data_IF_809675730629
#
_entry.id   IF_809675730629
#
_cell.length_a   1.000
_cell.length_b   1.000
_cell.length_c   1.000
_cell.angle_alpha   90.00
_cell.angle_beta   90.00
_cell.angle_gamma   90.00
#
_symmetry.space_group_name_H-M   'P 1'
#
loop_
_entity.id
_entity.type
_entity.pdbx_description
1 polymer ?
#
# COMPACT_ATOMS: atom_id res chain seq x y z
N UNK A 1 4.52 5.64 17.59
CA UNK A 1 3.34 6.00 16.96
C UNK A 1 3.85 5.98 15.45
N UNK A 2 3.54 4.67 15.14
CA UNK A 2 3.63 4.17 13.46
C UNK A 2 2.48 4.45 13.08
N UNK A 3 2.29 5.38 12.42
CA UNK A 3 1.36 6.23 11.40
C UNK A 3 0.66 5.14 10.60
N UNK A 4 -0.45 4.12 10.11
CA UNK A 4 -0.38 3.97 9.22
C UNK A 4 0.00 4.70 7.95
N UNK A 5 0.97 4.29 7.35
CA UNK A 5 1.60 5.08 6.24
C UNK A 5 0.93 3.95 4.66
N UNK A 6 -0.28 3.37 5.02
CA UNK A 6 -0.86 2.73 4.06
C UNK A 6 -0.11 1.78 2.92
N UNK A 7 1.04 1.30 3.78
CA UNK A 7 1.75 0.45 3.44
C UNK A 7 0.79 -1.01 4.72
N UNK A 8 0.62 -2.20 4.37
CA UNK A 8 0.47 -2.88 5.19
C UNK A 8 1.18 -3.89 5.84
N UNK A 9 1.44 -3.42 7.29
CA UNK A 9 2.64 -4.11 8.05
C UNK A 9 1.76 -5.31 8.43
N UNK A 10 2.14 -6.21 7.96
CA UNK A 10 1.95 -7.67 8.50
C UNK A 10 2.12 -8.01 9.70
N UNK A 11 3.14 -7.38 10.06
CA UNK A 11 3.75 -7.93 11.44
C UNK A 11 2.76 -7.29 12.47
N UNK A 12 2.31 -6.11 12.04
CA UNK A 12 1.54 -5.06 12.93
C UNK A 12 -0.40 -6.33 12.75
N UNK A 13 -0.68 -6.46 11.90
CA UNK A 13 -1.66 -7.18 11.81
C UNK A 13 -1.67 -8.63 12.51
N UNK A 14 -0.32 -9.27 12.73
CA UNK A 14 -0.29 -10.39 13.49
C UNK A 14 0.17 -10.02 14.92
N UNK A 15 0.42 -8.98 15.09
CA UNK A 15 0.79 -8.20 16.30
C UNK A 15 2.49 -8.89 16.73
N UNK A 16 3.40 -9.50 16.19
CA UNK A 16 4.40 -9.82 16.23
C UNK A 16 5.29 -8.59 16.72
N UNK A 17 5.80 -9.38 17.57
CA UNK A 17 7.41 -8.16 18.16
C UNK A 17 8.34 -8.59 17.01
N UNK A 18 9.41 -7.35 16.90
CA UNK A 18 10.40 -7.07 15.58
C UNK A 18 11.26 -8.57 15.38
N UNK A 19 11.61 -8.98 16.41
CA UNK A 19 12.20 -10.33 16.51
C UNK A 19 11.57 -11.47 16.24
N UNK A 20 10.70 -11.60 15.64
CA UNK A 20 9.24 -12.81 15.84
C UNK A 20 10.35 -14.43 15.56
N UNK A 21 9.75 -15.04 15.84
CA UNK A 21 9.95 -16.68 15.61
C UNK A 21 9.10 -17.13 14.69
N UNK A 22 8.86 -18.00 13.60
CA UNK A 22 7.62 -18.78 12.91
C UNK A 22 6.87 -19.34 13.63
N UNK A 23 7.35 -19.63 15.03
CA UNK A 23 5.88 -20.20 16.49
C UNK A 23 5.38 -19.41 16.67
N UNK A 24 6.11 -18.25 16.36
CA UNK A 24 4.78 -16.90 16.94
C UNK A 24 4.13 -16.81 16.33
N UNK A 25 4.26 -16.73 14.35
CA UNK A 25 3.55 -16.21 13.66
C UNK A 25 2.52 -17.41 13.98
N UNK A 26 2.58 -18.35 13.93
CA UNK A 26 1.28 -19.30 13.96
C UNK A 26 0.57 -18.94 15.12
N UNK A 27 1.16 -18.61 16.29
CA UNK A 27 -0.05 -18.95 17.34
C UNK A 27 -0.87 -17.53 17.18
N UNK A 28 -0.20 -16.19 16.62
CA UNK A 28 -0.72 -15.28 16.38
C UNK A 28 -1.72 -15.05 15.89
N UNK A 29 -1.27 -16.28 14.65
CA UNK A 29 -2.38 -16.23 13.88
C UNK A 29 -4.01 -16.80 13.81
N UNK A 30 -4.15 -17.73 14.51
CA UNK A 30 -4.50 -18.73 15.44
C UNK A 30 -5.52 -17.92 16.51
N UNK A 31 -4.67 -17.39 17.14
CA UNK A 31 -5.31 -16.65 18.57
C UNK A 31 -6.18 -15.59 17.54
N UNK A 32 -5.75 -15.16 16.70
CA UNK A 32 -6.63 -13.05 15.78
C UNK A 32 -7.75 -13.73 15.09
N UNK A 33 -7.28 -14.99 14.39
CA UNK A 33 -8.47 -15.70 13.56
C UNK A 33 -9.46 -15.86 14.49
N UNK A 34 -9.44 -16.86 15.27
CA UNK A 34 -10.52 -17.20 16.17
C UNK A 34 -10.90 -15.71 16.97
N UNK A 35 -10.48 -15.06 16.97
CA UNK A 35 -11.32 -13.66 18.04
C UNK A 35 -11.96 -13.07 16.74
N UNK A 36 -11.42 -13.10 15.71
CA UNK A 36 -12.29 -12.65 14.61
C UNK A 36 -13.54 -13.42 14.04
N UNK A 37 -13.25 -14.64 14.36
CA UNK A 37 -14.60 -15.32 13.83
C UNK A 37 -15.62 -15.57 15.07
N UNK A 38 -14.96 -15.28 16.45
CA UNK A 38 -16.14 -15.08 17.52
C UNK A 38 -16.85 -13.54 17.43
N UNK A 39 -16.32 -13.10 16.80
CA UNK A 39 -16.85 -11.27 16.49
C UNK A 39 -17.87 -11.60 15.62
N UNK A 40 -17.75 -11.92 14.01
CA UNK A 40 -18.49 -12.49 13.13
C UNK A 40 -19.49 -12.86 13.58
N UNK A 41 -19.48 -14.29 14.29
CA UNK A 41 -20.23 -14.70 14.85
C UNK A 41 -21.72 -14.22 16.06
N UNK A 42 -20.68 -12.93 16.47
CA UNK A 42 -21.88 -12.53 17.69
C UNK A 42 -22.67 -11.24 16.92
N UNK A 43 -21.84 -10.82 15.91
CA UNK A 43 -22.48 -9.67 15.31
C UNK A 43 -23.21 -10.30 13.59
N UNK A 44 -24.11 -11.21 13.90
CA UNK A 44 -24.17 -11.75 12.43
C UNK A 44 -25.31 -10.66 11.49
N UNK A 45 -26.13 -9.94 12.91
CA UNK A 45 -26.80 -9.12 11.91
C UNK A 45 -26.24 -7.45 11.18
N UNK A 46 -25.51 -7.00 11.24
CA UNK A 46 -25.03 -6.06 10.70
C UNK A 46 -24.21 -6.41 9.53
N UNK A 47 -25.10 -6.35 8.17
CA UNK A 47 -24.70 -6.70 6.82
C UNK A 47 -23.18 -5.20 6.42
N UNK A 48 -23.62 -4.04 7.52
CA UNK A 48 -22.45 -3.12 6.72
C UNK A 48 -21.35 -3.50 7.57
N UNK A 49 -21.04 -4.63 8.12
CA UNK A 49 -19.49 -5.02 8.48
C UNK A 49 -18.81 -5.87 7.53
N UNK A 50 -19.83 -6.86 6.79
CA UNK A 50 -19.56 -7.87 6.07
C UNK A 50 -18.36 -7.84 5.50
N UNK A 51 -18.08 -6.53 4.71
CA UNK A 51 -16.81 -6.58 3.86
C UNK A 51 -15.92 -6.06 4.58
N UNK A 52 -16.27 -5.62 5.55
CA UNK A 52 -14.83 -5.13 6.68
C UNK A 52 -14.24 -6.46 7.94
N UNK A 53 -15.01 -7.33 7.52
CA UNK A 53 -14.90 -8.52 8.26
C UNK A 53 -13.92 -9.90 7.34
N UNK A 54 -14.67 -9.75 5.86
CA UNK A 54 -13.97 -10.14 4.59
C UNK A 54 -12.61 -9.34 4.87
N UNK A 55 -12.21 -8.46 4.75
CA UNK A 55 -11.14 -7.65 4.36
C UNK A 55 -10.24 -8.32 5.41
N UNK A 56 -10.42 -8.06 6.88
CA UNK A 56 -9.87 -8.58 7.90
C UNK A 56 -9.14 -10.08 8.22
N UNK A 57 -10.32 -10.54 7.99
CA UNK A 57 -10.17 -12.18 7.57
C UNK A 57 -8.94 -12.61 6.58
N UNK A 58 -9.07 -11.79 5.27
CA UNK A 58 -7.97 -12.07 3.97
C UNK A 58 -6.39 -11.15 4.35
N UNK A 59 -6.05 -10.11 5.68
CA UNK A 59 -5.37 -9.57 5.78
C UNK A 59 -4.57 -11.01 6.19
N UNK A 60 -5.24 -11.41 7.67
CA UNK A 60 -4.82 -12.06 8.51
C UNK A 60 -4.39 -13.46 8.10
N UNK A 61 -5.36 -13.38 6.71
CA UNK A 61 -4.55 -14.54 6.03
C UNK A 61 -3.17 -14.77 5.19
N UNK A 62 -3.00 -13.36 4.43
CA UNK A 62 -2.04 -12.93 4.01
C UNK A 62 -0.93 -12.87 4.62
N UNK A 63 -1.06 -12.02 5.96
CA UNK A 63 -0.33 -12.16 6.89
C UNK A 63 0.78 -13.69 7.39
N UNK A 64 -0.10 -14.41 7.27
CA UNK A 64 0.10 -15.79 8.09
C UNK A 64 0.96 -16.04 7.07
N UNK A 65 0.57 -16.28 5.69
CA UNK A 65 1.14 -17.14 4.23
C UNK A 65 2.28 -16.25 4.19
N UNK A 66 2.63 -15.18 4.42
CA UNK A 66 3.67 -14.35 4.03
C UNK A 66 4.86 -14.61 5.25
N UNK A 67 4.17 -14.68 6.52
CA UNK A 67 5.08 -14.35 7.50
C UNK A 67 5.83 -16.11 8.29
N UNK A 68 4.97 -16.69 7.95
CA UNK A 68 5.14 -18.29 8.26
C UNK A 68 6.36 -19.00 7.00
N UNK A 69 6.19 -18.30 6.40
CA UNK A 69 7.85 -19.18 5.26
C UNK A 69 8.87 -17.84 5.38
N UNK A 70 9.91 -18.31 5.82
CA UNK A 70 11.24 -17.31 6.06
C UNK A 70 11.37 -16.49 4.78
N UNK A 71 11.64 -17.23 4.04
CA UNK A 71 12.28 -16.76 2.87
C UNK A 71 11.82 -15.41 2.20
N UNK A 72 10.28 -15.77 1.88
CA UNK A 72 8.60 -15.21 1.61
C UNK A 72 8.99 -13.51 3.02
N UNK A 73 8.90 -13.67 3.93
CA UNK A 73 8.75 -12.80 4.86
C UNK A 73 9.55 -12.20 4.73
N UNK A 74 10.68 -11.94 4.73
CA UNK A 74 12.35 -11.08 4.63
C UNK A 74 12.46 -10.68 3.38
N UNK A 75 11.61 -11.18 1.98
CA UNK A 75 11.41 -10.95 0.54
C UNK A 75 10.19 -9.54 0.80
N UNK A 76 9.35 -9.97 1.62
CA UNK A 76 8.33 -8.96 1.81
C UNK A 76 8.73 -7.60 2.46
N UNK A 77 9.35 -8.07 4.43
CA UNK A 77 10.03 -7.05 4.74
C UNK A 77 10.90 -6.05 3.92
N UNK A 78 12.00 -6.65 2.96
CA UNK A 78 13.19 -6.25 2.70
C UNK A 78 12.24 -4.74 1.08
N UNK A 79 11.36 -5.59 0.35
CA UNK A 79 10.59 -4.74 -0.44
C UNK A 79 9.80 -3.74 -0.46
N UNK A 80 8.95 -4.20 0.99
CA UNK A 80 8.00 -2.86 1.42
C UNK A 80 9.20 -1.72 1.97
N UNK A 81 10.13 -1.78 3.08
CA UNK A 81 11.08 -1.12 3.03
C UNK A 81 11.76 -0.29 2.09
N UNK A 82 11.96 -0.88 0.94
CA UNK A 82 12.55 -0.29 -0.73
C UNK A 82 11.48 0.50 -0.98
N UNK A 83 9.97 0.06 -1.09
CA UNK A 83 8.61 1.19 -1.54
C UNK A 83 9.18 2.48 -0.29
N UNK A 84 9.23 2.18 0.52
CA UNK A 84 9.43 3.24 1.43
C UNK A 84 10.51 4.20 1.41
N UNK A 85 11.53 3.63 0.95
CA UNK A 85 12.89 4.75 0.93
C UNK A 85 12.70 5.27 -0.30
N UNK A 86 12.22 4.10 -1.78
CA UNK A 86 12.08 5.43 -2.43
C UNK A 86 11.16 6.63 -2.37
N UNK A 87 9.64 6.28 -1.24
CA UNK A 87 9.33 7.29 -1.35
C UNK A 87 9.48 8.32 -1.29
N UNK A 88 11.10 8.16 0.25
CA UNK A 88 11.14 9.25 1.08
C UNK A 88 12.50 10.24 0.23
N UNK A 89 13.33 9.22 -0.10
CA UNK A 89 14.07 10.05 -1.54
C UNK A 89 13.38 11.05 -2.73
N UNK A 90 12.47 10.62 -3.02
CA UNK A 90 10.90 11.45 -3.94
C UNK A 90 11.37 13.12 -3.13
N UNK A 91 10.40 12.36 -1.95
CA UNK A 91 10.06 13.61 -0.78
C UNK A 91 10.91 14.61 -0.93
N UNK A 92 12.57 13.77 -0.18
CA UNK A 92 13.89 14.51 -0.14
C UNK A 92 14.36 15.86 -1.33
N UNK A 93 13.83 14.97 -2.84
CA UNK A 93 14.20 15.34 -3.71
C UNK A 93 13.65 17.06 -4.53
N UNK A 94 12.56 16.45 -3.82
CA UNK A 94 11.46 17.40 -4.58
C UNK A 94 11.71 19.10 -4.03
N UNK A 95 11.60 19.82 -5.23
CA UNK A 95 11.97 21.06 -5.05
C UNK A 95 13.42 21.70 -4.33
N UNK A 96 14.63 20.58 -5.16
CA UNK A 96 15.46 20.63 -4.73
C UNK A 96 17.07 20.53 -5.79
N UNK A 97 15.88 20.10 -6.89
CA UNK A 97 16.88 19.42 -8.64
C UNK A 97 16.21 19.64 -9.54
N UNK A 98 16.53 19.62 -10.58
CA UNK A 98 16.51 18.96 -11.97
C UNK A 98 14.91 18.54 -11.90
N UNK A 99 14.03 19.27 -12.36
CA UNK A 99 12.46 18.76 -12.67
C UNK A 99 12.68 17.51 -13.19
N UNK A 100 13.47 17.51 -14.50
CA UNK A 100 13.51 16.23 -15.06
C UNK A 100 14.24 14.78 -14.19
N UNK A 101 15.12 15.17 -13.01
CA UNK A 101 15.35 14.03 -11.97
C UNK A 101 14.45 13.77 -11.18
N UNK A 102 13.43 14.39 -11.00
CA UNK A 102 12.25 14.74 -9.91
C UNK A 102 11.61 13.63 -11.15
N UNK A 103 10.78 13.98 -12.32
CA UNK A 103 10.10 13.48 -12.65
C UNK A 103 10.25 11.67 -12.94
N UNK A 104 11.67 11.33 -13.02
CA UNK A 104 12.04 10.24 -13.19
C UNK A 104 11.83 9.50 -11.84
N UNK A 105 12.29 9.61 -10.49
CA UNK A 105 11.99 9.62 -9.16
C UNK A 105 10.50 9.59 -8.74
N UNK A 106 9.86 10.23 -9.41
CA UNK A 106 8.11 10.06 -9.23
C UNK A 106 7.55 8.94 -9.83
N UNK A 107 7.96 8.40 -11.39
CA UNK A 107 7.70 7.59 -12.05
C UNK A 107 8.22 6.06 -11.26
N UNK A 108 9.68 5.85 -10.92
CA UNK A 108 10.05 4.95 -10.20
C UNK A 108 9.46 4.72 -8.99
N UNK A 109 8.64 5.43 -8.30
CA UNK A 109 8.68 5.24 -6.77
C UNK A 109 6.83 4.53 -7.42
N UNK A 110 6.08 5.29 -8.50
CA UNK A 110 4.79 5.19 -8.73
C UNK A 110 4.30 3.10 -9.19
N UNK A 111 5.57 3.09 -10.14
CA UNK A 111 5.53 2.03 -10.87
C UNK A 111 5.92 1.01 -9.47
N UNK A 112 6.64 1.11 -8.44
CA UNK A 112 7.67 0.05 -7.72
C UNK A 112 6.06 -0.19 -6.14
N UNK A 113 5.31 1.35 -6.30
CA UNK A 113 4.22 1.18 -5.56
C UNK A 113 3.17 0.32 -5.85
N UNK A 114 2.33 0.48 -7.04
CA UNK A 114 1.55 -0.08 -7.77
C UNK A 114 1.89 -1.92 -7.83
N UNK A 115 3.43 -2.20 -8.22
CA UNK A 115 3.60 -3.17 -8.30
C UNK A 115 3.71 -3.74 -6.45
N UNK A 116 4.12 -3.35 -5.62
CA UNK A 116 3.92 -4.10 -4.50
C UNK A 116 2.78 -4.09 -3.80
N UNK A 117 1.18 -3.15 -4.13
CA UNK A 117 -0.02 -3.08 -3.32
C UNK A 117 -0.65 -4.91 -4.20
N UNK A 118 -0.15 -4.52 -5.84
CA UNK A 118 -0.46 -5.95 -6.45
C UNK A 118 -0.23 -6.85 -6.06
N UNK A 119 0.91 -6.88 -5.89
CA UNK A 119 1.63 -8.42 -5.27
C UNK A 119 1.35 -9.01 -3.59
N UNK A 120 1.39 -7.98 -2.91
CA UNK A 120 0.53 -7.86 -1.60
C UNK A 120 -0.56 -8.22 -1.13
N UNK A 121 -1.46 -7.30 -1.73
CA UNK A 121 -2.83 -6.93 -1.51
C UNK A 121 -4.08 -7.27 -2.20
N UNK A 122 -3.38 -8.17 -3.25
CA UNK A 122 -4.35 -8.49 -3.96
C UNK A 122 -3.55 -10.15 -4.24
N UNK A 123 -2.61 -10.37 -4.99
CA UNK A 123 -1.57 -11.96 -5.89
C UNK A 123 -2.20 -13.25 -3.98
N UNK A 124 -0.93 -11.90 -3.34
CA UNK A 124 -0.70 -12.77 -2.06
C UNK A 124 -1.91 -13.44 -1.27
N UNK A 125 -2.75 -12.20 -1.09
CA UNK A 125 -4.26 -12.41 -0.25
C UNK A 125 -4.89 -13.58 -1.05
N UNK A 126 -5.05 -13.79 -2.30
CA UNK A 126 -5.80 -14.51 -3.09
C UNK A 126 -5.13 -15.85 -3.14
N UNK A 127 -3.92 -16.04 -3.16
CA UNK A 127 -3.29 -17.44 -2.65
C UNK A 127 -3.22 -17.72 -1.39
N UNK A 128 -2.70 -16.88 -0.42
CA UNK A 128 -3.51 -17.31 1.08
C UNK A 128 -4.75 -18.07 0.89
N UNK A 129 -5.81 -17.38 0.49
CA UNK A 129 -7.51 -18.29 0.30
C UNK A 129 -7.25 -19.39 -0.05
N UNK A 130 -5.96 -19.93 -0.46
CA UNK A 130 -6.10 -20.99 -1.07
C UNK A 130 -5.24 -21.84 -0.43
N UNK A 131 -4.42 -21.52 0.71
CA UNK A 131 -3.32 -22.17 1.08
C UNK A 131 -4.19 -23.23 2.30
N UNK A 132 -4.15 -24.45 2.56
CA UNK A 132 -4.44 -25.69 3.28
C UNK A 132 -4.83 -25.08 4.56
N UNK A 133 -3.98 -24.16 5.33
CA UNK A 133 -3.89 -24.08 7.29
C UNK A 133 -4.56 -23.11 7.43
N UNK A 134 -4.46 -21.74 6.02
CA UNK A 134 -5.29 -20.54 6.11
C UNK A 134 -6.60 -20.97 5.59
N UNK A 135 -7.00 -21.82 5.23
CA UNK A 135 -8.37 -22.43 4.93
C UNK A 135 -8.83 -23.07 6.12
N UNK A 136 -8.60 -24.11 7.02
CA UNK A 136 -8.39 -24.83 7.99
C UNK A 136 -8.85 -23.87 9.29
N UNK A 137 -8.26 -22.52 9.17
CA UNK A 137 -8.08 -21.73 10.59
C UNK A 137 -9.28 -20.82 10.69
N UNK A 138 -9.78 -20.32 9.11
CA UNK A 138 -10.35 -19.37 8.65
C UNK A 138 -11.75 -19.79 8.45
N UNK A 139 -11.69 -21.05 7.76
CA UNK A 139 -13.33 -21.48 7.39
C UNK A 139 -13.43 -20.70 5.79
N UNK A 140 -12.40 -20.00 5.43
CA UNK A 140 -12.45 -19.77 4.02
C UNK A 140 -12.56 -20.40 3.04
N UNK A 141 -13.71 -20.26 1.99
CA UNK A 141 -14.22 -21.09 1.21
C UNK A 141 -14.26 -20.38 -0.27
N UNK A 142 -14.91 -20.83 -0.85
CA UNK A 142 -15.36 -20.31 -2.65
C UNK A 142 -16.15 -18.63 -2.73
N UNK A 143 -17.35 -18.72 -1.62
CA UNK A 143 -17.88 -17.93 -1.55
C UNK A 143 -17.19 -16.48 -0.98
N UNK A 144 -15.97 -16.76 0.14
CA UNK A 144 -15.68 -16.06 0.39
C UNK A 144 -14.29 -15.17 -0.42
N UNK A 145 -13.56 -16.17 -1.02
CA UNK A 145 -12.65 -15.97 -2.86
C UNK A 145 -13.80 -15.21 -3.41
N UNK A 146 -14.63 -15.45 -4.20
CA UNK A 146 -15.33 -14.70 -5.00
C UNK A 146 -15.71 -13.05 -4.24
N UNK A 147 -16.41 -12.68 -3.25
CA UNK A 147 -17.01 -11.91 -2.62
C UNK A 147 -15.39 -10.84 -2.58
N UNK A 148 -14.41 -11.51 -1.94
CA UNK A 148 -12.89 -11.17 -1.90
C UNK A 148 -12.10 -10.01 -2.74
N UNK A 149 -12.65 -11.11 -4.15
CA UNK A 149 -11.79 -10.01 -5.17
C UNK A 149 -12.16 -8.44 -5.24
N UNK A 150 -13.62 -8.17 -5.35
CA UNK A 150 -14.09 -6.37 -5.19
C UNK A 150 -13.62 -5.62 -4.15
N UNK A 151 -13.26 -6.07 -2.93
CA UNK A 151 -13.24 -5.75 -1.80
C UNK A 151 -11.63 -5.89 -1.56
N UNK A 152 -10.57 -6.52 -2.35
CA UNK A 152 -9.08 -5.91 -2.21
C UNK A 152 -8.67 -5.90 -3.40
N UNK A 153 -9.81 -5.14 -4.54
CA UNK A 153 -9.16 -3.75 -5.56
C UNK A 153 -9.54 -2.61 -4.66
N UNK A 154 -10.76 -2.49 -3.92
CA UNK A 154 -10.94 -1.18 -3.60
C UNK A 154 -9.96 -0.88 -2.12
N UNK A 155 -10.18 -1.88 -1.59
CA UNK A 155 -8.77 -1.84 -0.37
C UNK A 155 -7.19 -1.32 -1.08
N UNK A 156 -6.94 -1.98 -2.27
CA UNK A 156 -5.78 -1.74 -3.00
C UNK A 156 -6.28 -0.37 -3.34
N UNK A 157 -6.96 0.42 -4.25
CA UNK A 157 -7.03 1.67 -4.67
C UNK A 157 -7.08 2.63 -3.44
N UNK A 158 -8.02 1.86 -2.14
CA UNK A 158 -7.90 3.39 -1.48
C UNK A 158 -6.60 3.68 -0.66
N UNK A 159 -5.26 2.60 -0.29
CA UNK A 159 -4.27 2.55 -0.08
C UNK A 159 -3.54 2.99 -0.86
N UNK A 160 -3.79 3.07 -2.47
CA UNK A 160 -2.97 3.48 -2.96
C UNK A 160 -3.01 5.51 -3.40
N UNK A 161 -4.27 5.49 -2.92
CA UNK A 161 -5.14 7.17 -2.52
C UNK A 161 -3.70 7.96 -1.75
N UNK A 162 -4.18 7.10 -0.27
CA UNK A 162 -4.27 7.31 0.92
C UNK A 162 -2.39 7.66 1.11
N UNK A 163 -1.50 7.04 -0.03
CA UNK A 163 -0.21 7.01 0.28
C UNK A 163 0.12 8.50 -1.23
N UNK A 164 -0.99 8.71 -1.92
CA UNK A 164 -0.55 9.77 -2.74
C UNK A 164 -0.90 10.83 -2.53
N UNK A 165 -1.84 10.86 -1.58
CA UNK A 165 -2.21 12.74 -1.28
C UNK A 165 -1.26 13.19 -0.46
N UNK A 166 -0.10 11.91 0.02
CA UNK A 166 0.93 13.07 1.38
C UNK A 166 1.67 13.24 0.33
N UNK A 167 1.80 13.11 -0.87
CA UNK A 167 3.35 13.25 -1.68
C UNK A 167 3.07 14.82 -2.38
N UNK A 168 4.60 15.04 -2.46
CA UNK A 168 4.52 16.67 -3.25
C UNK A 168 3.86 16.63 -4.51
N UNK A 169 2.71 17.32 -4.83
CA UNK A 169 2.20 17.38 -6.35
C UNK A 169 0.85 16.92 -6.23
N UNK A 170 0.15 16.50 -5.31
CA UNK A 170 -1.08 15.50 -5.18
C UNK A 170 -1.88 16.15 -6.03
N UNK A 171 -1.96 17.42 -6.02
CA UNK A 171 -3.09 18.42 -7.02
C UNK A 171 -2.38 19.11 -8.23
N UNK A 172 -1.43 19.82 -7.92
CA UNK A 172 -1.32 20.36 -8.96
C UNK A 172 0.47 19.93 -9.44
N UNK A 173 0.79 19.45 -10.46
CA UNK A 173 2.10 19.42 -10.78
C UNK A 173 2.72 20.94 -10.95
N UNK A 174 3.76 21.53 -10.26
CA UNK A 174 4.50 22.88 -10.13
C UNK A 174 4.24 23.35 -11.47
N UNK A 175 4.02 24.27 -12.29
CA UNK A 175 4.46 25.06 -13.19
C UNK A 175 5.28 24.63 -13.70
N UNK A 176 5.69 24.37 -15.32
CA UNK A 176 6.76 24.57 -16.05
C UNK A 176 6.95 26.43 -16.20
N UNK A 177 7.24 26.99 -15.57
CA UNK A 177 7.34 28.29 -15.93
C UNK A 177 8.98 28.65 -16.38
N UNK A 178 8.52 28.74 -17.30
CA UNK A 178 10.17 29.37 -18.18
C UNK A 178 10.08 30.65 -18.44
N UNK A 179 10.96 30.93 -17.24
CA UNK A 179 11.39 31.86 -16.59
C UNK A 179 12.20 33.17 -18.00
N UNK A 180 13.07 32.44 -18.24
CA UNK A 180 13.93 33.16 -19.44
C UNK A 180 13.23 33.53 -20.47
N UNK A 181 12.40 32.73 -21.01
CA UNK A 181 11.17 33.17 -21.98
C UNK A 181 10.19 34.57 -21.43
N UNK A 182 9.91 34.03 -20.07
CA UNK A 182 9.30 35.39 -19.52
C UNK A 182 10.29 36.79 -19.14
N UNK A 183 11.06 36.52 -18.92
CA UNK A 183 11.88 37.54 -18.93
C UNK A 183 12.69 38.39 -20.17
N UNK A 184 12.78 37.76 -21.13
CA UNK A 184 12.67 37.85 -22.88
C UNK A 184 11.92 38.72 -23.37
N UNK A 185 10.49 37.72 -22.92
CA UNK A 185 9.22 38.62 -23.37
C UNK A 185 9.05 39.98 -22.59
N UNK A 186 9.52 40.38 -21.14
CA UNK A 186 9.23 41.59 -20.19
C UNK A 186 10.01 42.91 -20.78
N UNK A 187 11.70 41.92 -21.80
CA UNK A 187 12.56 43.24 -21.55
C UNK A 187 11.94 43.56 -23.62
N UNK A 188 11.41 42.64 -24.25
CA UNK A 188 11.04 43.23 -25.74
C UNK A 188 9.63 43.67 -25.32
N UNK A 189 8.54 43.84 -24.70
CA UNK A 189 7.57 44.29 -23.87
C UNK A 189 8.30 46.27 -23.48
N UNK A 190 9.07 46.05 -22.55
CA UNK A 190 9.43 47.33 -22.01
C UNK A 190 10.19 47.92 -22.75
N UNK A 191 11.21 47.58 -24.15
CA UNK A 191 11.62 47.91 -25.04
C UNK A 191 11.08 48.49 -26.37
N UNK A 192 9.75 48.05 -26.16
CA UNK A 192 8.50 48.82 -26.91
C UNK A 192 8.92 47.99 -28.37
N UNK A 193 9.81 46.75 -28.88
CA UNK A 193 9.86 45.99 -29.61
C UNK A 193 8.84 44.83 -30.24
N UNK A 194 7.42 45.16 -29.88
CA UNK A 194 6.41 43.89 -30.31
C UNK A 194 6.11 44.38 -31.90
N UNK A 195 6.36 43.21 -32.68
CA UNK A 195 5.97 43.51 -34.02
C UNK A 195 4.00 43.45 -33.87
N UNK A 196 3.56 44.22 -34.65
CA UNK A 196 1.84 43.58 -34.77
C UNK A 196 1.90 42.67 -35.62
#
# INVERSE_FOLDING_TARGET
>A
MTGDMGYTDYREVLALPENYKPADVIRNYKKRMKQLLIEISENRQADDRRDHYLLLMAQLNAAFYILRDRQRGETYLLERNEVMRMEEEWRTATGKGDAGEEDVLRRKYDQALRNFLAKYMEEFVLEAGRDPECVENSGWDSVHERLAGRILRQYRQQRYHEIHERLPYFEVSAPDIDWETRSSFVEELLEGSIPE
#
